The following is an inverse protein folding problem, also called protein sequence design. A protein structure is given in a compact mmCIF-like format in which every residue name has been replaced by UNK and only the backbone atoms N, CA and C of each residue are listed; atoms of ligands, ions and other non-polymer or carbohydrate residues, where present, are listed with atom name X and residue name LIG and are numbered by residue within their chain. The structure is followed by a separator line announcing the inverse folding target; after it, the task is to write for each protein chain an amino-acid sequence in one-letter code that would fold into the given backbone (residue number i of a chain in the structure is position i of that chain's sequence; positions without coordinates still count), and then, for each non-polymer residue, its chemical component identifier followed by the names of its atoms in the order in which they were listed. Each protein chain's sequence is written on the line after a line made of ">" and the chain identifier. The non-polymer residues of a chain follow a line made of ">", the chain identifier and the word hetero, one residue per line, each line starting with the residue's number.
data_IF_154678891269
#
_entry.id   IF_154678891269
#
_cell.length_a   1.000
_cell.length_b   1.000
_cell.length_c   1.000
_cell.angle_alpha   90.00
_cell.angle_beta   90.00
_cell.angle_gamma   90.00
#
_symmetry.space_group_name_H-M   'P 1'
#
loop_
_entity.id
_entity.type
_entity.pdbx_description
1 polymer ?
#
# COMPACT_ATOMS: atom_id res chain seq x y z
N UNK A 1 -27.43 17.18 24.94
CA UNK A 1 -25.72 16.24 25.48
C UNK A 1 -24.41 16.19 24.53
N UNK A 2 -23.91 17.97 24.93
CA UNK A 2 -22.78 18.29 24.02
C UNK A 2 -21.25 17.23 24.22
N UNK A 3 -21.64 16.25 25.24
CA UNK A 3 -20.06 15.76 25.94
C UNK A 3 -19.79 14.47 24.86
N UNK A 4 -20.46 13.78 24.16
CA UNK A 4 -20.26 12.50 23.93
C UNK A 4 -18.96 12.62 22.04
N UNK A 5 -19.50 14.32 21.59
CA UNK A 5 -18.32 14.79 19.98
C UNK A 5 -16.93 15.03 20.55
N UNK A 6 -17.11 15.60 22.19
CA UNK A 6 -15.52 16.24 22.55
C UNK A 6 -15.01 14.29 22.93
N UNK A 7 -15.42 13.46 23.30
CA UNK A 7 -14.91 12.36 23.74
C UNK A 7 -14.67 11.56 22.42
N UNK A 8 -15.33 11.56 21.49
CA UNK A 8 -14.88 10.98 20.44
C UNK A 8 -14.04 11.66 19.42
N UNK A 9 -13.73 13.17 19.86
CA UNK A 9 -12.91 14.06 19.00
C UNK A 9 -11.20 13.70 19.77
N UNK A 10 -11.24 13.39 20.74
CA UNK A 10 -10.19 13.09 21.69
C UNK A 10 -9.86 11.58 21.58
N UNK A 11 -10.72 10.29 21.50
CA UNK A 11 -10.16 9.10 20.74
C UNK A 11 -10.01 9.28 19.83
N UNK A 12 -10.16 9.97 18.79
CA UNK A 12 -9.26 9.98 17.67
C UNK A 12 -7.95 11.00 17.43
N UNK A 13 -7.72 11.60 18.32
CA UNK A 13 -6.48 11.97 18.27
C UNK A 13 -5.77 11.50 19.26
N UNK A 14 -6.34 10.61 20.04
CA UNK A 14 -5.22 9.66 20.78
C UNK A 14 -4.83 8.49 20.01
N UNK A 15 -5.44 7.98 18.37
CA UNK A 15 -5.13 7.38 17.52
C UNK A 15 -3.82 7.35 16.88
N UNK A 16 -4.00 9.26 16.41
CA UNK A 16 -2.72 9.71 15.31
C UNK A 16 -1.66 9.73 16.19
N UNK A 17 -1.63 9.26 17.81
CA UNK A 17 -0.50 9.86 18.40
C UNK A 17 0.67 8.24 18.17
N UNK A 18 -0.23 7.23 17.58
CA UNK A 18 0.83 5.86 17.79
C UNK A 18 1.88 6.21 16.74
N UNK A 19 3.34 6.09 17.04
CA UNK A 19 4.40 6.26 16.10
C UNK A 19 4.63 5.23 15.28
N UNK A 20 4.07 5.49 14.05
CA UNK A 20 3.73 4.59 12.86
C UNK A 20 5.38 4.52 12.64
N UNK A 21 6.21 3.47 13.55
CA UNK A 21 7.32 2.96 13.08
C UNK A 21 7.14 1.88 11.50
N UNK A 22 6.95 1.99 10.60
CA UNK A 22 6.80 1.70 8.91
C UNK A 22 8.23 0.44 9.43
N UNK A 23 8.20 -0.76 9.34
CA UNK A 23 9.34 -1.83 9.71
C UNK A 23 9.37 -1.85 7.70
N UNK A 24 10.48 -1.07 7.16
CA UNK A 24 10.71 -1.05 5.72
C UNK A 24 11.59 -2.57 5.74
N UNK A 25 10.47 -3.37 4.83
CA UNK A 25 11.32 -4.95 4.44
C UNK A 25 12.48 -5.27 4.74
N UNK A 26 12.73 -6.21 5.73
CA UNK A 26 14.24 -6.60 5.75
C UNK A 26 14.16 -7.94 4.88
N UNK A 27 14.33 -7.97 3.98
CA UNK A 27 15.09 -8.65 2.69
C UNK A 27 16.65 -8.64 1.87
N UNK A 28 17.25 -9.96 2.15
CA UNK A 28 18.37 -9.35 1.46
C UNK A 28 18.12 -9.64 -0.08
N UNK A 29 17.30 -9.15 -0.92
CA UNK A 29 17.21 -9.36 -1.99
C UNK A 29 16.71 -7.75 -2.14
N UNK A 30 16.14 -7.18 -1.48
CA UNK A 30 16.18 -5.77 -1.40
C UNK A 30 17.28 -5.12 -1.77
N UNK A 31 18.06 -5.45 -1.63
CA UNK A 31 19.73 -4.81 -1.93
C UNK A 31 20.12 -4.30 -3.51
N UNK A 32 19.35 -4.98 -4.57
CA UNK A 32 19.66 -4.75 -5.76
C UNK A 32 18.64 -4.20 -6.73
N UNK A 33 19.17 -3.33 -7.24
CA UNK A 33 17.69 -2.35 -7.78
C UNK A 33 17.38 -1.48 -7.40
N UNK A 34 15.97 -1.31 -7.84
CA UNK A 34 14.46 -0.32 -7.23
C UNK A 34 14.19 -0.51 -5.84
N UNK A 35 14.85 -2.01 -5.27
CA UNK A 35 14.07 -2.52 -4.26
C UNK A 35 12.82 -3.64 -4.35
N UNK A 36 11.95 -3.67 -3.42
CA UNK A 36 11.00 -4.75 -3.84
C UNK A 36 9.61 -4.20 -4.29
N UNK A 37 9.38 -3.90 -5.62
CA UNK A 37 8.49 -2.76 -6.17
C UNK A 37 6.96 -3.85 -5.28
N UNK A 38 6.52 -2.70 -4.46
CA UNK A 38 5.02 -3.19 -4.11
C UNK A 38 3.83 -3.48 -5.12
N UNK A 39 3.44 -4.49 -4.88
CA UNK A 39 2.42 -4.87 -5.68
C UNK A 39 1.21 -3.81 -5.57
N UNK A 40 0.44 -2.95 -6.26
CA UNK A 40 -0.13 -2.07 -6.55
C UNK A 40 -1.98 -2.39 -6.29
N UNK A 41 -2.27 -4.03 -5.89
CA UNK A 41 -3.35 -4.55 -5.92
C UNK A 41 -3.79 -4.00 -4.32
N UNK A 42 -5.16 -3.73 -4.45
CA UNK A 42 -5.87 -3.26 -3.05
C UNK A 42 -6.10 -4.04 -2.58
N UNK A 43 -6.37 -4.03 -1.09
CA UNK A 43 -7.02 -5.36 -0.20
C UNK A 43 -8.00 -6.43 -0.79
N UNK A 44 -9.04 -6.20 -1.79
CA UNK A 44 -9.95 -7.09 -2.31
C UNK A 44 -9.11 -7.38 -3.30
N UNK A 45 -8.21 -7.32 -3.78
CA UNK A 45 -7.42 -7.96 -5.34
C UNK A 45 -6.13 -8.58 -4.55
N UNK A 46 -6.01 -8.12 -3.87
CA UNK A 46 -4.90 -9.32 -2.62
C UNK A 46 -5.62 -10.47 -2.15
N UNK A 47 -6.42 -10.31 -1.53
CA UNK A 47 -7.23 -11.50 -1.05
C UNK A 47 -7.78 -12.26 -2.40
N UNK A 48 -7.77 -12.09 -3.39
CA UNK A 48 -8.35 -12.86 -4.28
C UNK A 48 -6.97 -13.02 -5.22
N UNK A 49 -5.90 -13.53 -4.52
CA UNK A 49 -4.39 -13.53 -5.14
C UNK A 49 -3.83 -12.55 -6.36
N UNK A 50 -3.85 -11.89 -5.98
CA UNK A 50 -3.58 -10.31 -6.81
C UNK A 50 -4.15 -9.91 -8.24
N UNK A 51 -5.18 -10.50 -8.65
CA UNK A 51 -5.91 -10.06 -9.36
C UNK A 51 -6.49 -8.83 -9.73
N UNK A 52 -6.02 -7.71 -10.59
CA UNK A 52 -6.56 -6.26 -10.12
C UNK A 52 -7.26 -5.99 -11.39
N UNK A 53 -7.00 -6.81 -13.15
CA UNK A 53 -7.02 -6.18 -13.79
C UNK A 53 -8.68 -6.75 -14.52
N UNK A 54 -9.14 -7.86 -14.34
CA UNK A 54 -10.30 -8.13 -14.22
C UNK A 54 -11.29 -7.81 -13.44
N UNK A 55 -10.90 -7.18 -12.37
CA UNK A 55 -11.80 -6.85 -11.43
C UNK A 55 -12.53 -5.39 -11.05
N UNK A 56 -14.10 -5.38 -11.79
CA UNK A 56 -14.62 -4.11 -11.88
C UNK A 56 -15.64 -4.77 -10.63
N UNK A 57 -15.62 -3.27 -9.14
CA UNK A 57 -16.32 -3.62 -8.02
C UNK A 57 -16.84 -2.30 -6.99
N UNK A 58 -16.40 -2.43 -6.08
CA UNK A 58 -17.13 -1.33 -4.68
C UNK A 58 -15.67 -0.97 -4.24
N UNK A 59 -14.63 -1.07 -5.02
CA UNK A 59 -13.48 -1.40 -3.70
C UNK A 59 -12.58 -0.37 -5.28
N UNK A 60 -11.84 0.93 -5.08
CA UNK A 60 -10.51 1.29 -5.94
C UNK A 60 -9.75 1.06 -6.23
N UNK A 61 -9.49 0.69 -7.79
CA UNK A 61 -8.73 -0.38 -8.08
C UNK A 61 -7.53 0.22 -9.52
N UNK A 62 -6.78 1.01 -8.43
CA UNK A 62 -5.32 1.38 -9.44
C UNK A 62 -5.21 0.64 -10.46
N UNK A 63 -4.88 -0.69 -10.46
CA UNK A 63 -4.33 -1.56 -11.67
C UNK A 63 -5.72 -1.34 -12.80
N UNK A 64 -6.83 -1.29 -13.29
CA UNK A 64 -7.36 -1.33 -13.79
C UNK A 64 -8.03 0.12 -13.78
N UNK A 65 -7.88 1.38 -14.59
CA UNK A 65 -8.68 3.05 -14.67
C UNK A 65 -10.14 2.94 -14.86
N UNK A 66 -10.54 1.69 -15.63
CA UNK A 66 -11.25 1.17 -16.67
C UNK A 66 -12.66 1.23 -15.25
N UNK A 67 -12.32 0.48 -14.48
CA UNK A 67 -13.13 0.09 -13.51
C UNK A 67 -13.80 1.31 -12.37
N UNK A 68 -13.72 2.65 -13.10
CA UNK A 68 -13.61 3.87 -12.25
C UNK A 68 -15.76 4.23 -12.43
N UNK A 69 -15.69 3.71 -13.77
CA UNK A 69 -16.77 3.54 -14.39
C UNK A 69 -18.11 3.88 -13.78
N UNK A 70 -17.94 2.27 -12.61
CA UNK A 70 -18.70 1.32 -12.02
C UNK A 70 -19.39 2.21 -11.14
N UNK A 71 -18.65 2.99 -10.37
CA UNK A 71 -19.69 3.99 -9.17
C UNK A 71 -20.56 4.31 -9.18
N UNK A 72 -21.75 4.50 -8.85
CA UNK A 72 -22.99 4.87 -8.98
C UNK A 72 -22.54 6.55 -8.65
N UNK A 73 -23.31 7.74 -9.19
CA UNK A 73 -23.38 8.84 -9.04
C UNK A 73 -23.30 9.77 -7.86
N UNK A 74 -23.84 8.80 -6.81
CA UNK A 74 -24.09 9.36 -5.40
C UNK A 74 -22.84 8.82 -4.42
N UNK A 75 -22.54 8.10 -4.59
CA UNK A 75 -21.65 6.69 -3.60
C UNK A 75 -19.92 7.47 -3.76
N UNK A 76 -19.67 8.09 -2.98
CA UNK A 76 -17.94 8.55 -2.79
C UNK A 76 -17.32 7.06 -2.00
N UNK A 77 -16.03 6.95 -2.42
CA UNK A 77 -15.44 5.74 -1.81
C UNK A 77 -14.15 6.16 -1.54
N UNK A 78 -14.23 5.59 -0.41
CA UNK A 78 -12.17 6.28 0.70
C UNK A 78 -11.99 4.70 0.75
N UNK A 79 -10.83 4.26 0.57
CA UNK A 79 -10.02 2.95 0.90
C UNK A 79 -8.83 3.36 1.03
N UNK A 80 -8.43 2.51 1.94
CA UNK A 80 -7.57 2.51 2.97
C UNK A 80 -6.72 1.24 2.98
N UNK A 81 -5.65 0.66 2.30
CA UNK A 81 -4.99 -0.54 3.00
C UNK A 81 -3.93 -0.29 4.13
N UNK A 82 -4.05 -1.23 4.64
CA UNK A 82 -2.27 -1.74 6.05
C UNK A 82 -2.27 -2.96 5.54
N UNK A 83 -0.72 -3.25 5.70
CA UNK A 83 -0.65 -4.80 5.63
C UNK A 83 0.33 -5.33 7.27
N UNK A 84 0.00 -6.42 7.31
CA UNK A 84 0.60 -7.00 8.32
C UNK A 84 1.42 -8.37 8.06
N UNK A 85 2.48 -8.93 7.51
CA UNK A 85 3.31 -9.68 7.19
C UNK A 85 4.05 -10.46 8.34
N UNK A 86 4.16 -11.62 8.32
CA UNK A 86 5.07 -12.64 9.16
C UNK A 86 5.68 -13.19 8.03
N UNK A 87 6.91 -13.20 8.04
CA UNK A 87 7.82 -14.21 7.48
C UNK A 87 8.53 -15.28 8.69
N UNK A 88 8.82 -16.22 8.38
CA UNK A 88 9.83 -17.46 9.06
C UNK A 88 10.34 -17.81 8.69
N UNK A 89 11.69 -17.83 8.57
CA UNK A 89 12.92 -18.42 8.31
C UNK A 89 13.80 -19.46 8.89
N UNK A 90 14.00 -20.57 8.08
CA UNK A 90 14.46 -21.90 9.19
C UNK A 90 15.65 -22.08 8.06
N UNK A 91 16.74 -22.47 8.79
CA UNK A 91 17.89 -22.83 8.09
C UNK A 91 18.48 -23.73 9.27
N UNK A 92 18.28 -24.84 9.03
CA UNK A 92 18.50 -25.89 9.93
C UNK A 92 17.95 -26.00 11.12
N UNK A 93 19.17 -25.73 12.41
CA UNK A 93 18.18 -25.32 13.96
C UNK A 93 18.01 -23.52 14.14
N UNK A 94 18.29 -23.68 13.26
CA UNK A 94 18.55 -21.76 13.22
C UNK A 94 17.09 -21.26 12.41
N UNK A 95 16.24 -20.34 13.69
CA UNK A 95 14.84 -19.91 13.36
C UNK A 95 14.58 -18.63 13.71
N UNK A 96 14.30 -18.06 12.44
CA UNK A 96 14.47 -16.21 12.28
C UNK A 96 12.96 -16.22 12.15
N UNK A 97 12.02 -15.27 13.19
CA UNK A 97 10.63 -14.58 12.60
C UNK A 97 11.16 -13.59 12.43
N UNK A 98 10.43 -12.47 11.04
CA UNK A 98 10.30 -11.31 10.87
C UNK A 98 9.26 -11.08 10.61
N UNK A 99 8.92 -9.76 11.67
CA UNK A 99 7.61 -8.91 11.41
C UNK A 99 7.82 -7.76 10.84
N UNK A 100 6.97 -7.58 9.57
CA UNK A 100 7.04 -6.51 8.80
C UNK A 100 5.48 -5.98 8.59
N UNK A 101 5.62 -4.53 8.57
CA UNK A 101 3.68 -4.03 8.35
C UNK A 101 3.90 -2.48 7.98
N UNK A 102 2.49 -2.33 7.55
CA UNK A 102 3.31 -0.62 6.63
C UNK A 102 1.70 -0.08 5.94
N UNK A 103 1.65 0.79 6.04
CA UNK A 103 0.36 1.68 4.73
C UNK A 103 0.63 0.70 3.50
N UNK A 104 0.09 0.36 2.80
CA UNK A 104 -0.32 -0.15 1.25
C UNK A 104 -0.34 0.80 0.47
N UNK A 105 -1.63 1.48 0.56
CA UNK A 105 -2.67 2.54 -0.03
C UNK A 105 -3.64 3.27 0.69
N UNK A 106 -3.39 4.86 0.16
CA UNK A 106 -4.41 5.44 0.53
C UNK A 106 -4.79 6.01 -0.89
N UNK A 107 -6.84 6.12 -0.93
CA UNK A 107 -7.17 5.80 -2.47
C UNK A 107 -8.70 6.44 -2.48
N UNK A 108 -8.85 7.32 -3.27
CA UNK A 108 -10.02 7.44 -3.59
C UNK A 108 -10.65 7.80 -4.67
N UNK A 109 -11.92 7.51 -4.42
CA UNK A 109 -13.05 7.60 -6.07
C UNK A 109 -14.11 8.71 -6.07
N UNK A 110 -14.19 8.86 -7.04
CA UNK A 110 -15.42 10.26 -7.03
C UNK A 110 -15.93 9.88 -8.52
N UNK A 111 -17.52 9.52 -8.87
CA UNK A 111 -18.42 9.92 -9.72
C UNK A 111 -17.67 11.22 -10.20
N UNK A 112 -17.70 11.63 -11.26
CA UNK A 112 -18.11 13.07 -11.69
C UNK A 112 -19.28 13.27 -12.90
N UNK A 113 -20.17 12.04 -13.53
CA UNK A 113 -20.97 12.21 -14.09
C UNK A 113 -21.41 10.97 -13.95
N UNK A 114 -22.73 10.39 -14.53
CA UNK A 114 -23.13 9.10 -15.10
C UNK A 114 -22.38 8.03 -15.60
N UNK A 115 -21.90 8.60 -16.50
CA UNK A 115 -20.49 7.64 -17.13
C UNK A 115 -18.99 7.92 -16.97
N UNK A 116 -18.63 9.08 -15.65
CA UNK A 116 -17.19 9.32 -15.64
C UNK A 116 -17.31 9.15 -14.41
N UNK A 117 -16.18 8.34 -14.09
CA UNK A 117 -15.45 8.01 -12.60
C UNK A 117 -14.00 9.08 -12.91
N UNK A 118 -13.39 9.18 -11.79
CA UNK A 118 -12.56 9.86 -11.15
C UNK A 118 -11.76 9.04 -9.79
N UNK A 119 -10.40 8.48 -9.73
CA UNK A 119 -9.75 7.91 -8.84
C UNK A 119 -8.70 8.77 -8.89
N UNK A 120 -8.40 9.29 -7.07
CA UNK A 120 -6.87 9.86 -6.57
C UNK A 120 -6.38 8.88 -5.68
N UNK A 121 -5.33 8.78 -5.29
CA UNK A 121 -4.52 8.26 -4.35
C UNK A 121 -3.04 8.03 -4.24
N UNK A 122 -2.60 7.72 -3.29
CA UNK A 122 -1.62 7.55 -2.62
C UNK A 122 -0.82 5.99 -2.65
N UNK A 123 -0.08 5.86 -2.87
CA UNK A 123 0.43 3.97 -3.13
C UNK A 123 1.96 4.07 -2.56
N UNK A 124 2.69 3.96 -2.01
CA UNK A 124 4.51 3.15 -1.62
C UNK A 124 4.27 2.28 -2.71
N UNK A 125 5.28 3.18 -3.58
CA UNK A 125 5.60 2.58 -4.89
C UNK A 125 6.65 1.25 -4.72
N UNK A 126 7.66 1.81 -3.57
CA UNK A 126 8.71 0.94 -3.36
C UNK A 126 9.19 1.23 -2.09
N UNK A 127 9.49 0.13 -1.09
CA UNK A 127 10.48 0.39 -0.07
C UNK A 127 11.66 -0.22 0.10
N UNK A 128 12.70 0.64 -0.30
CA UNK A 128 14.24 -0.20 0.42
C UNK A 128 13.91 -0.51 1.72
N UNK A 129 14.12 -1.61 2.10
CA UNK A 129 15.09 -1.80 3.56
C UNK A 129 15.96 -2.51 3.61
N UNK A 130 17.17 -2.62 3.81
CA UNK A 130 17.62 -3.70 4.46
C UNK A 130 18.90 -3.49 5.72
N UNK A 131 18.82 -4.63 6.66
CA UNK A 131 19.58 -4.56 7.86
C UNK A 131 20.43 -5.81 7.67
N UNK A 132 21.41 -5.85 6.93
CA UNK A 132 22.22 -7.04 7.47
C UNK A 132 22.94 -6.64 8.35
N UNK A 133 23.46 -7.74 9.20
CA UNK A 133 24.64 -7.62 10.55
C UNK A 133 25.31 -8.76 9.99
N UNK A 134 26.11 -9.43 9.92
CA UNK A 134 26.68 -10.62 9.66
C UNK A 134 28.04 -10.84 10.72
N UNK A 135 28.14 -11.13 12.55
CA UNK A 135 28.90 -11.61 13.16
C UNK A 135 30.60 -12.41 12.87
N UNK A 136 31.17 -11.96 12.41
CA UNK A 136 32.46 -12.41 11.70
C UNK A 136 33.38 -12.29 13.46
N UNK A 137 33.71 -13.85 14.10
CA UNK A 137 34.07 -13.54 14.85
C UNK A 137 35.51 -14.02 14.81
N UNK A 138 36.33 -12.88 14.08
CA UNK A 138 38.02 -13.19 14.36
C UNK A 138 38.75 -12.28 14.59
N UNK A 139 38.54 -12.54 16.22
CA UNK A 139 39.48 -11.79 17.26
C UNK A 139 39.47 -10.50 17.65
N UNK A 140 38.81 -9.66 16.93
CA UNK A 140 37.95 -8.80 17.36
C UNK A 140 36.45 -7.95 16.93
N UNK A 141 36.06 -7.75 17.68
CA UNK A 141 34.27 -8.07 17.57
C UNK A 141 33.79 -6.59 16.57
N UNK A 142 33.99 -6.71 14.91
CA UNK A 142 33.46 -5.97 14.18
C UNK A 142 32.50 -6.10 13.75
N UNK A 143 31.23 -5.64 14.40
CA UNK A 143 29.75 -5.42 14.12
C UNK A 143 30.17 -4.30 12.89
N UNK A 144 29.64 -5.08 11.42
CA UNK A 144 29.42 -4.38 10.60
C UNK A 144 28.00 -4.42 9.90
N UNK A 145 27.24 -2.84 10.22
CA UNK A 145 25.78 -3.36 10.14
C UNK A 145 26.06 -2.82 8.78
N UNK A 146 25.15 -3.28 7.43
CA UNK A 146 24.67 -1.83 6.55
C UNK A 146 23.65 -2.00 6.51
N UNK A 147 22.78 -0.99 6.81
CA UNK A 147 21.34 -0.26 7.59
C UNK A 147 21.30 0.63 5.74
N UNK A 148 20.27 0.84 5.55
CA UNK A 148 19.70 1.32 4.21
C UNK A 148 18.03 1.52 4.23
N UNK A 149 17.75 2.80 4.65
CA UNK A 149 15.98 2.59 4.47
C UNK A 149 15.97 3.80 3.29
N UNK A 150 15.12 3.70 2.57
CA UNK A 150 14.43 4.55 1.95
C UNK A 150 12.69 3.70 0.35
N UNK A 151 12.34 4.60 -0.12
CA UNK A 151 11.33 4.40 -0.39
C UNK A 151 10.08 5.64 -1.30
N UNK A 152 9.97 5.00 -2.49
CA UNK A 152 9.12 6.11 -3.35
C UNK A 152 8.00 6.01 -3.15
N UNK A 153 7.49 6.97 -3.40
CA UNK A 153 5.70 7.16 -2.80
C UNK A 153 5.17 7.41 -4.12
N UNK A 154 4.16 7.16 -4.87
CA UNK A 154 3.64 7.67 -6.11
C UNK A 154 2.40 8.47 -5.64
N UNK A 155 2.24 9.18 -6.19
CA UNK A 155 0.45 9.95 -6.12
C UNK A 155 -0.24 9.72 -7.75
N UNK A 156 -1.02 9.09 -7.51
CA UNK A 156 -1.74 8.98 -8.95
C UNK A 156 -3.15 9.96 -9.25
N UNK A 157 -3.59 10.00 -10.14
CA UNK A 157 -4.50 10.59 -10.27
C UNK A 157 -4.94 9.78 -11.34
N UNK A 158 -6.82 9.38 -11.75
CA UNK A 158 -6.96 8.76 -12.61
C UNK A 158 -8.69 9.07 -13.45
N UNK A 159 -8.76 8.79 -14.55
CA UNK A 159 -9.87 9.36 -15.10
C UNK A 159 -10.71 8.44 -16.13
N UNK A 160 -11.37 7.49 -15.56
CA UNK A 160 -12.74 6.84 -16.68
C UNK A 160 -13.52 6.93 -17.41
N UNK A 161 -14.01 6.90 -18.31
CA UNK A 161 -15.82 7.31 -18.96
C UNK A 161 -16.09 5.97 -19.35
N UNK A 162 -17.09 5.50 -19.51
CA UNK A 162 -17.71 4.67 -20.36
C UNK A 162 -19.12 5.45 -21.46
N UNK A 163 -17.76 5.57 -22.77
CA UNK A 163 -18.82 6.00 -23.89
C UNK A 163 -20.01 5.27 -24.68
N UNK A 164 -19.36 3.74 -24.33
CA UNK A 164 -20.57 2.73 -25.02
C UNK A 164 -21.01 2.15 -23.71
N UNK A 165 -22.63 1.58 -23.39
CA UNK A 165 -23.12 1.08 -22.76
C UNK A 165 -21.82 -0.52 -22.60
N UNK A 166 -21.18 -0.42 -21.57
CA UNK A 166 -20.39 -2.08 -21.22
C UNK A 166 -19.04 -1.84 -21.92
N UNK A 167 -18.87 -0.85 -22.47
CA UNK A 167 -17.41 -0.25 -22.84
C UNK A 167 -16.60 0.74 -22.28
N UNK A 168 -16.06 0.80 -21.15
CA UNK A 168 -15.04 1.40 -20.13
C UNK A 168 -13.62 1.66 -20.69
N UNK A 169 -13.47 2.93 -20.77
CA UNK A 169 -11.54 3.23 -21.11
C UNK A 169 -11.71 4.30 -19.75
N UNK A 170 -10.08 3.51 -19.81
CA UNK A 170 -9.43 4.65 -18.34
C UNK A 170 -8.27 4.75 -18.24
N UNK A 171 -7.45 6.00 -17.88
CA UNK A 171 -6.03 6.50 -17.70
C UNK A 171 -6.01 6.87 -16.52
N UNK A 172 -4.62 6.59 -15.96
CA UNK A 172 -4.20 6.98 -14.56
C UNK A 172 -2.59 7.10 -15.07
N UNK A 173 -2.13 8.68 -14.27
CA UNK A 173 -1.07 10.14 -14.26
C UNK A 173 -0.21 9.73 -12.82
N UNK A 174 0.66 9.09 -12.69
CA UNK A 174 1.46 8.98 -11.61
C UNK A 174 2.74 10.06 -11.53
N UNK A 175 2.67 10.42 -10.31
CA UNK A 175 4.00 10.88 -9.91
C UNK A 175 4.79 10.20 -8.83
N UNK A 176 6.05 10.01 -8.89
CA UNK A 176 6.65 9.21 -8.19
C UNK A 176 7.78 10.26 -6.94
#
# INVERSE_FOLDING_TARGET
>A
MPGYKKLLFTSLLALLIIPAYGQNTDSPYSRYGYGILNNQAIGASRSMGGISYGVRGMNTNPGNPASYTRVDSLTFIFDIGINYNKARLSEGSNKQSHDNGGLDYIAMQFPLAKNVGMSIGILPFSSVGYSFGSQQNEGVATTKTFSGSGGFSEVYGGLAVEPIRNLSIGANVGFL
#
